data_IF_473683108005
#
_entry.id   IF_473683108005
#
_cell.length_a   1.000
_cell.length_b   1.000
_cell.length_c   1.000
_cell.angle_alpha   90.00
_cell.angle_beta   90.00
_cell.angle_gamma   90.00
#
_symmetry.space_group_name_H-M   'P 1'
#
loop_
_entity.id
_entity.type
_entity.pdbx_description
1 polymer ?
#
# COMPACT_ATOMS: atom_id res chain seq x y z
N UNK A 1 27.67 -17.24 9.09
CA UNK A 1 26.29 -17.67 9.50
C UNK A 1 26.03 -17.03 8.32
N UNK A 2 25.13 -18.27 7.29
CA UNK A 2 24.16 -17.44 6.49
C UNK A 2 22.81 -17.01 6.65
N UNK A 3 22.67 -15.16 6.53
CA UNK A 3 21.78 -14.70 6.56
C UNK A 3 20.91 -15.41 5.78
N UNK A 4 19.69 -15.43 6.76
CA UNK A 4 18.80 -16.07 6.17
C UNK A 4 17.95 -15.06 5.08
N UNK A 5 17.88 -14.98 3.97
CA UNK A 5 17.65 -14.33 2.73
C UNK A 5 15.86 -14.78 2.59
N UNK A 6 15.44 -13.75 3.39
CA UNK A 6 13.46 -13.62 4.29
C UNK A 6 13.28 -13.41 2.26
N UNK A 7 12.79 -14.19 1.78
CA UNK A 7 11.80 -14.22 -0.02
C UNK A 7 11.49 -12.75 0.82
N UNK A 8 11.43 -11.50 -0.35
CA UNK A 8 10.79 -10.09 -0.45
C UNK A 8 9.38 -11.07 -1.48
N UNK A 9 8.46 -11.27 -0.45
CA UNK A 9 7.09 -11.79 -0.78
C UNK A 9 6.59 -10.33 -0.89
N UNK A 10 6.54 -9.82 -2.41
CA UNK A 10 5.38 -8.65 -2.57
C UNK A 10 3.59 -9.39 -2.66
N UNK A 11 2.94 -8.34 -2.10
CA UNK A 11 1.49 -8.89 -2.32
C UNK A 11 1.15 -7.79 -2.96
N UNK A 12 -0.40 -8.32 -3.88
CA UNK A 12 -1.66 -7.49 -4.23
C UNK A 12 -2.61 -7.07 -3.22
N UNK A 13 -2.52 -6.01 -2.43
CA UNK A 13 -3.95 -5.62 -1.64
C UNK A 13 -4.85 -5.26 -2.82
N UNK A 14 -5.87 -6.24 -3.10
CA UNK A 14 -7.51 -5.74 -3.46
C UNK A 14 -8.69 -5.45 -2.40
N UNK A 15 -9.05 -4.15 -2.66
CA UNK A 15 -10.59 -3.33 -2.06
C UNK A 15 -11.65 -3.62 -3.14
N UNK A 16 -12.56 -3.96 -2.85
CA UNK A 16 -14.12 -3.66 -3.21
C UNK A 16 -14.88 -3.38 -2.37
N UNK A 17 -15.03 -1.92 -2.50
CA UNK A 17 -16.14 -0.98 -1.37
C UNK A 17 -17.39 -1.81 -1.69
N UNK A 18 -17.97 -1.06 -0.96
CA UNK A 18 -19.65 -1.27 -0.96
C UNK A 18 -20.45 -0.42 -2.27
N UNK A 19 -20.30 0.40 -2.62
CA UNK A 19 -20.17 0.89 -4.02
C UNK A 19 -19.51 0.32 -5.10
N UNK A 20 -18.84 -0.92 -5.00
CA UNK A 20 -18.28 -1.77 -6.34
C UNK A 20 -16.96 -1.33 -6.84
N UNK A 21 -16.38 0.03 -6.29
CA UNK A 21 -15.49 0.62 -6.73
C UNK A 21 -14.13 -0.72 -6.17
N UNK A 22 -13.60 -1.38 -7.46
CA UNK A 22 -12.43 -1.72 -6.65
C UNK A 22 -10.73 -0.90 -7.11
N UNK A 23 -9.98 -1.12 -6.57
CA UNK A 23 -8.57 -0.27 -6.03
C UNK A 23 -8.01 -1.07 -5.22
N UNK A 24 -6.39 -0.82 -5.29
CA UNK A 24 -5.29 -1.26 -4.21
C UNK A 24 -4.04 -0.93 -4.25
N UNK A 25 -3.35 -2.04 -4.20
CA UNK A 25 -1.93 -1.49 -4.34
C UNK A 25 -1.35 -2.76 -4.60
N UNK A 26 -0.14 -2.52 -5.08
CA UNK A 26 0.74 -3.62 -5.57
C UNK A 26 1.79 -3.37 -4.22
N UNK A 27 2.49 -4.12 -3.14
CA UNK A 27 3.18 -3.92 -2.31
C UNK A 27 4.73 -4.91 -2.30
N UNK A 28 6.13 -4.01 -2.42
CA UNK A 28 7.07 -4.79 -2.81
C UNK A 28 7.80 -5.35 -1.29
N UNK A 29 7.19 -5.29 -0.42
CA UNK A 29 7.43 -6.31 0.51
C UNK A 29 6.11 -6.28 1.60
N UNK A 30 6.29 -7.61 2.36
CA UNK A 30 5.14 -8.19 3.22
C UNK A 30 4.49 -6.75 4.02
N UNK A 31 3.32 -7.03 4.44
CA UNK A 31 3.07 -6.45 5.71
C UNK A 31 3.83 -6.79 7.20
N UNK A 32 4.48 -5.81 7.93
CA UNK A 32 5.06 -5.85 8.92
C UNK A 32 4.17 -4.63 9.71
N UNK A 33 4.29 -5.38 10.76
CA UNK A 33 3.61 -4.35 12.09
C UNK A 33 5.05 -3.75 13.23
N UNK A 34 4.87 -2.01 11.75
CA UNK A 34 5.94 -1.36 12.07
C UNK A 34 5.28 -0.13 12.62
N UNK A 35 6.53 0.58 13.50
CA UNK A 35 5.73 1.72 14.55
C UNK A 35 5.64 2.99 12.89
N UNK A 36 6.69 3.23 12.38
CA UNK A 36 7.09 3.83 10.89
C UNK A 36 6.12 3.69 9.92
N UNK A 37 6.81 4.15 9.09
CA UNK A 37 6.62 3.93 7.25
C UNK A 37 7.84 3.11 6.72
N UNK A 38 7.44 2.14 5.92
CA UNK A 38 8.60 1.27 5.14
C UNK A 38 7.99 0.85 3.96
N UNK A 39 8.77 -0.26 3.09
CA UNK A 39 8.79 -0.44 1.82
C UNK A 39 9.84 -0.04 1.10
N UNK A 40 10.11 -0.40 -0.22
CA UNK A 40 10.69 0.14 -1.51
C UNK A 40 9.72 1.16 -2.34
N UNK A 41 10.82 1.30 -3.28
CA UNK A 41 10.36 2.38 -4.39
C UNK A 41 9.21 1.87 -5.35
N UNK A 42 8.78 0.63 -5.41
CA UNK A 42 8.31 -0.46 -6.20
C UNK A 42 6.60 -0.51 -5.86
N UNK A 43 6.39 -0.02 -4.44
CA UNK A 43 4.65 -0.15 -4.30
C UNK A 43 4.16 1.31 -5.01
N UNK A 44 3.22 0.60 -5.50
CA UNK A 44 2.38 1.78 -6.35
C UNK A 44 0.82 1.61 -5.67
N UNK A 45 -0.08 2.34 -6.30
CA UNK A 45 -1.52 2.05 -5.86
C UNK A 45 -2.26 1.67 -7.50
N UNK A 46 -3.42 1.33 -7.33
CA UNK A 46 -4.59 1.35 -8.79
C UNK A 46 -5.71 1.27 -8.34
N UNK A 47 -6.32 1.99 -9.56
CA UNK A 47 -7.54 1.54 -9.45
C UNK A 47 -8.19 1.25 -10.52
N UNK A 48 -9.35 0.30 -10.62
CA UNK A 48 -10.56 -0.09 -11.74
C UNK A 48 -11.49 0.57 -12.23
N UNK A 49 -11.47 1.37 -12.74
CA UNK A 49 -12.98 1.81 -13.40
C UNK A 49 -13.07 1.97 -14.99
N UNK A 50 -13.59 1.60 -15.88
CA UNK A 50 -13.97 -0.03 -16.27
C UNK A 50 -12.13 -0.50 -16.68
N UNK A 51 -11.22 0.29 -16.84
CA UNK A 51 -9.94 0.05 -17.36
C UNK A 51 -8.83 0.36 -15.66
N UNK A 52 -7.80 -0.45 -15.77
CA UNK A 52 -7.01 -0.72 -15.06
C UNK A 52 -6.17 0.69 -15.15
N UNK A 53 -6.22 1.67 -14.27
CA UNK A 53 -5.17 3.18 -14.07
C UNK A 53 -4.46 2.44 -12.88
N UNK A 54 -2.95 2.76 -13.23
CA UNK A 54 -1.61 2.21 -12.22
C UNK A 54 -0.77 4.33 -11.46
N UNK A 55 -0.83 4.34 -10.68
CA UNK A 55 -0.15 5.20 -9.85
C UNK A 55 1.22 4.74 -9.31
N UNK A 56 1.93 5.23 -9.65
CA UNK A 56 3.70 5.15 -9.34
C UNK A 56 3.77 5.96 -8.58
N UNK A 57 5.07 5.77 -8.12
CA UNK A 57 6.19 7.12 -7.21
C UNK A 57 6.47 7.88 -8.66
N UNK A 58 6.23 9.24 -8.26
CA UNK A 58 6.65 10.73 -9.20
C UNK A 58 8.26 10.56 -9.18
N UNK A 59 8.78 10.87 -10.04
CA UNK A 59 10.33 11.74 -9.85
C UNK A 59 10.41 13.00 -9.29
N UNK A 60 11.25 12.67 -8.86
CA UNK A 60 11.33 14.27 -8.18
C UNK A 60 11.45 14.40 -6.37
N UNK A 61 11.74 15.54 -5.90
CA UNK A 61 11.67 15.54 -4.06
C UNK A 61 10.22 15.30 -3.75
N UNK A 62 9.37 16.29 -4.66
CA UNK A 62 7.56 16.24 -4.10
C UNK A 62 6.91 14.92 -4.44
N UNK A 63 7.68 14.24 -5.12
CA UNK A 63 7.10 12.61 -5.45
C UNK A 63 5.83 12.14 -4.66
N UNK A 64 4.93 11.69 -4.96
CA UNK A 64 3.80 10.77 -4.17
C UNK A 64 4.95 9.64 -4.01
N UNK A 65 4.98 9.41 -2.67
CA UNK A 65 5.75 8.07 -2.04
C UNK A 65 4.71 6.90 -1.69
N UNK A 66 4.80 6.11 -1.94
CA UNK A 66 3.63 4.90 -1.29
C UNK A 66 4.68 4.14 -0.74
N UNK A 67 4.75 4.52 0.52
CA UNK A 67 5.04 3.85 1.71
C UNK A 67 4.27 3.10 2.39
N UNK A 68 4.52 2.00 3.29
CA UNK A 68 3.65 1.33 3.92
C UNK A 68 3.46 1.47 4.94
N UNK A 69 2.62 1.40 5.91
CA UNK A 69 2.19 1.56 7.25
C UNK A 69 1.47 0.37 7.63
N UNK A 70 1.50 -0.27 8.61
CA UNK A 70 0.91 -1.44 8.86
C UNK A 70 0.85 -1.14 10.70
N UNK A 71 -0.54 -1.08 11.77
CA UNK A 71 -0.28 -1.10 12.61
C UNK A 71 -1.53 -2.52 13.11
N UNK A 72 -1.38 -2.44 14.62
CA UNK A 72 -2.62 -2.84 15.15
C UNK A 72 -4.23 -2.44 14.64
N UNK A 73 -3.87 -1.29 14.78
CA UNK A 73 -5.04 -0.23 14.41
C UNK A 73 -5.28 0.20 13.20
N UNK A 74 -4.59 0.28 12.00
CA UNK A 74 -4.67 0.59 11.01
C UNK A 74 -3.31 0.07 9.83
N UNK A 75 -3.85 0.03 8.59
CA UNK A 75 -2.94 -0.16 7.23
C UNK A 75 -3.47 1.26 6.62
N UNK A 76 -1.83 1.50 6.01
CA UNK A 76 -1.67 2.95 5.34
C UNK A 76 -0.97 2.44 4.15
N UNK A 77 -1.10 3.24 3.20
CA UNK A 77 -0.61 3.31 1.85
C UNK A 77 -0.05 4.72 1.47
N UNK A 78 0.81 5.36 1.32
CA UNK A 78 1.31 6.69 0.50
C UNK A 78 2.02 7.39 1.98
N UNK A 79 2.80 8.51 1.86
CA UNK A 79 3.25 8.57 3.07
C UNK A 79 2.53 10.40 3.62
N UNK A 80 2.82 11.40 2.70
CA UNK A 80 2.11 13.05 2.11
C UNK A 80 0.40 13.19 2.14
N UNK A 81 0.34 12.33 0.94
CA UNK A 81 -1.34 12.04 0.86
C UNK A 81 -1.39 10.68 0.80
N UNK A 82 -2.18 10.36 2.16
CA UNK A 82 -2.62 8.83 1.87
C UNK A 82 -3.75 8.46 0.96
N UNK A 83 -2.83 7.46 0.14
CA UNK A 83 -3.79 6.67 -1.39
C UNK A 83 -4.75 5.78 -0.66
N UNK A 84 -4.46 5.20 0.78
CA UNK A 84 -4.91 4.30 1.06
C UNK A 84 -5.22 4.26 2.19
N UNK A 85 -6.11 4.48 3.45
CA UNK A 85 -6.16 3.92 5.18
C UNK A 85 -7.06 2.91 4.96
N UNK A 86 -6.92 2.09 5.81
CA UNK A 86 -8.30 1.34 6.25
C UNK A 86 -7.58 0.89 7.96
N UNK A 87 -8.90 0.76 8.54
CA UNK A 87 -9.12 0.62 10.21
C UNK A 87 -9.13 -0.93 10.33
N UNK A 88 -7.72 -1.31 11.39
CA UNK A 88 -7.43 -2.36 11.78
C UNK A 88 -8.25 -3.76 11.69
N UNK A 89 -9.64 -3.51 11.80
CA UNK A 89 -10.71 -4.17 11.80
C UNK A 89 -11.20 -4.63 10.31
N UNK A 90 -10.33 -4.20 9.45
CA UNK A 90 -11.16 -3.59 7.69
C UNK A 90 -12.41 -3.40 7.54
N UNK A 91 -12.90 -3.14 8.45
CA UNK A 91 -14.68 -2.28 8.52
C UNK A 91 -14.56 -1.06 7.65
N UNK A 92 -13.41 -0.46 7.87
CA UNK A 92 -13.31 1.22 7.39
C UNK A 92 -12.03 1.92 6.86
N UNK A 93 -12.40 2.55 5.78
CA UNK A 93 -11.34 3.12 4.77
C UNK A 93 -11.52 4.39 3.95
N UNK A 94 -10.17 5.17 4.00
CA UNK A 94 -10.51 6.83 2.87
C UNK A 94 -8.92 6.06 1.28
N UNK A 95 -9.67 6.36 0.10
CA UNK A 95 -9.13 6.33 -0.42
C UNK A 95 -8.99 8.13 -1.40
#
# INVERSE_FOLDING_TARGET
MRANKIHQVAFILIIKDRKKKIFGAFCDEPLQKRTGFYGHTETFVFEFNPELQIYKKGKGPKANHFYIKSTENNIAIGFNDIAIWMSGDITRGVT
#
